data_IF_709216356328
#
_entry.id   IF_709216356328
#
_cell.length_a   1.000
_cell.length_b   1.000
_cell.length_c   1.000
_cell.angle_alpha   90.00
_cell.angle_beta   90.00
_cell.angle_gamma   90.00
#
_symmetry.space_group_name_H-M   'P 1'
#
loop_
_entity.id
_entity.type
_entity.pdbx_description
1 polymer ?
#
# COMPACT_ATOMS: atom_id res chain seq x y z
N UNK A 1 -19.99 -9.62 -11.67
CA UNK A 1 -18.99 -8.94 -12.42
C UNK A 1 -18.35 -10.28 -12.87
N UNK A 2 -17.83 -10.51 -13.77
CA UNK A 2 -16.71 -11.84 -14.50
C UNK A 2 -15.01 -11.28 -14.58
N UNK A 3 -14.14 -12.12 -14.79
CA UNK A 3 -12.85 -12.10 -14.60
C UNK A 3 -12.78 -11.49 -16.10
N UNK A 4 -12.02 -10.48 -16.50
CA UNK A 4 -11.40 -10.34 -17.71
C UNK A 4 -10.67 -11.48 -19.00
N UNK A 5 -10.37 -12.31 -18.44
CA UNK A 5 -9.70 -13.63 -18.74
C UNK A 5 -10.12 -14.86 -18.10
N UNK A 6 -9.85 -15.93 -18.37
CA UNK A 6 -9.87 -17.45 -17.76
C UNK A 6 -9.00 -17.46 -16.66
N UNK A 7 -9.14 -17.59 -15.70
CA UNK A 7 -8.49 -18.01 -14.36
C UNK A 7 -7.32 -18.62 -14.86
N UNK A 8 -5.66 -18.30 -14.86
CA UNK A 8 -4.82 -19.38 -14.85
C UNK A 8 -4.67 -18.97 -16.41
N UNK A 9 -4.94 -17.98 -17.27
CA UNK A 9 -4.85 -18.58 -18.79
C UNK A 9 -3.51 -17.31 -18.68
N UNK A 10 -3.07 -15.86 -18.15
CA UNK A 10 -2.29 -15.19 -17.99
C UNK A 10 -2.54 -14.47 -16.33
N UNK A 11 -1.64 -13.23 -16.37
CA UNK A 11 -1.73 -12.49 -15.39
C UNK A 11 -1.79 -10.69 -15.56
N UNK A 12 -2.87 -10.13 -15.07
CA UNK A 12 -2.53 -8.55 -14.75
C UNK A 12 -2.04 -8.22 -13.15
N UNK A 13 -1.42 -7.14 -13.58
CA UNK A 13 -1.39 -6.66 -12.13
C UNK A 13 -2.53 -5.47 -11.76
N UNK A 14 -3.00 -6.27 -10.12
CA UNK A 14 -4.16 -5.58 -9.92
C UNK A 14 -3.95 -4.66 -8.94
N UNK A 15 -3.49 -3.25 -9.07
CA UNK A 15 -2.85 -2.71 -8.89
C UNK A 15 -3.44 -2.38 -6.87
N UNK A 16 -4.64 -1.86 -7.19
CA UNK A 16 -5.60 -2.14 -5.42
C UNK A 16 -6.08 -3.00 -5.31
N UNK A 17 -6.91 -3.58 -5.81
CA UNK A 17 -7.86 -5.13 -5.67
C UNK A 17 -6.81 -6.23 -4.83
N UNK A 18 -5.53 -6.12 -5.45
CA UNK A 18 -4.61 -7.49 -4.78
C UNK A 18 -4.72 -6.97 -2.96
N UNK A 19 -4.54 -5.89 -2.33
CA UNK A 19 -4.45 -5.61 -1.33
C UNK A 19 -5.46 -5.62 -0.72
N UNK A 20 -6.72 -5.66 -1.14
CA UNK A 20 -7.91 -6.27 -0.43
C UNK A 20 -8.20 -7.91 -0.38
N UNK A 21 -7.70 -8.63 -1.47
CA UNK A 21 -7.89 -9.62 -1.46
C UNK A 21 -7.34 -10.37 -0.41
N UNK A 22 -5.78 -10.08 -0.56
CA UNK A 22 -4.58 -10.79 0.60
C UNK A 22 -5.57 -9.75 1.97
N UNK A 23 -5.85 -8.39 2.33
CA UNK A 23 -6.13 -8.15 3.76
C UNK A 23 -7.16 -8.54 3.85
N UNK A 24 -8.00 -9.12 3.21
CA UNK A 24 -9.75 -10.01 3.71
C UNK A 24 -9.28 -11.20 4.22
N UNK A 25 -8.28 -11.74 3.48
CA UNK A 25 -7.67 -13.32 3.22
C UNK A 25 -7.23 -13.69 5.49
N UNK A 26 -6.03 -12.42 5.39
CA UNK A 26 -5.22 -12.20 6.60
C UNK A 26 -6.70 -12.07 8.05
N UNK A 27 -7.29 -11.27 7.51
CA UNK A 27 -8.23 -10.84 8.55
C UNK A 27 -9.23 -12.46 8.81
N UNK A 28 -9.57 -13.11 8.29
CA UNK A 28 -10.16 -13.94 7.95
C UNK A 28 -9.79 -15.45 8.53
N UNK A 29 -8.64 -15.78 8.33
CA UNK A 29 -7.25 -16.33 8.97
C UNK A 29 -6.37 -16.40 10.05
N UNK A 30 -6.69 -15.18 10.55
CA UNK A 30 -5.94 -14.34 11.74
C UNK A 30 -6.68 -15.07 13.12
N UNK A 31 -5.73 -16.06 13.81
CA UNK A 31 -6.91 -16.63 14.67
C UNK A 31 -7.70 -15.82 15.90
N UNK A 32 -6.76 -14.45 15.74
CA UNK A 32 -7.23 -13.44 16.60
C UNK A 32 -7.85 -12.63 15.60
N UNK A 33 -8.75 -12.91 14.77
CA UNK A 33 -9.54 -11.52 13.98
C UNK A 33 -9.51 -10.31 14.06
N UNK A 34 -8.00 -9.92 14.21
CA UNK A 34 -7.47 -8.34 14.41
C UNK A 34 -7.76 -8.23 13.00
N UNK A 35 -7.85 -6.48 13.16
CA UNK A 35 -7.79 -5.76 11.92
C UNK A 35 -6.75 -5.53 11.19
N UNK A 36 -6.94 -5.68 9.45
CA UNK A 36 -5.30 -5.50 8.43
C UNK A 36 -4.19 -4.67 9.35
N UNK A 37 -5.00 -3.74 9.85
CA UNK A 37 -3.85 -2.30 10.12
C UNK A 37 -3.14 -2.81 11.77
N UNK A 38 -3.79 -3.64 12.30
CA UNK A 38 -3.39 -3.79 13.71
C UNK A 38 -2.59 -4.95 13.33
N UNK A 39 -3.07 -6.38 12.39
CA UNK A 39 -2.21 -7.47 12.03
C UNK A 39 -0.62 -6.79 11.53
N UNK A 40 -0.69 -6.31 10.99
CA UNK A 40 0.38 -5.81 10.29
C UNK A 40 1.54 -4.83 11.00
N UNK A 41 0.92 -4.01 12.05
CA UNK A 41 1.52 -3.43 13.49
C UNK A 41 2.46 -4.22 13.91
N UNK A 42 1.58 -5.31 14.25
CA UNK A 42 2.30 -6.36 15.28
C UNK A 42 3.09 -7.58 14.46
N UNK A 43 2.52 -8.03 13.42
CA UNK A 43 3.66 -9.15 12.92
C UNK A 43 4.56 -8.26 12.06
N UNK A 44 4.54 -7.13 11.57
CA UNK A 44 5.64 -6.70 10.63
C UNK A 44 6.48 -5.56 11.45
N UNK A 45 5.98 -4.79 11.79
CA UNK A 45 6.23 -3.17 12.00
C UNK A 45 5.91 -2.55 12.71
N UNK A 46 5.66 -1.67 14.18
CA UNK A 46 4.87 -0.90 14.42
C UNK A 46 5.04 0.32 14.05
N UNK A 47 6.20 0.80 12.82
CA UNK A 47 6.50 2.31 12.21
C UNK A 47 6.05 1.71 10.73
N UNK A 48 5.49 0.39 10.58
CA UNK A 48 4.48 0.47 9.33
C UNK A 48 3.23 1.05 9.63
N UNK A 49 2.17 2.04 8.89
CA UNK A 49 0.93 1.93 9.26
C UNK A 49 0.05 1.59 7.97
N UNK A 50 -1.01 1.14 7.83
CA UNK A 50 -1.90 1.12 6.78
C UNK A 50 -3.31 1.32 7.60
N UNK A 51 -3.73 2.92 7.44
CA UNK A 51 -4.93 3.16 8.11
C UNK A 51 -3.92 4.35 9.58
N UNK A 52 -3.53 5.64 9.81
CA UNK A 52 -3.09 6.20 10.24
C UNK A 52 -4.59 6.77 11.17
N UNK A 53 -4.69 5.92 12.51
CA UNK A 53 -5.73 7.16 13.36
C UNK A 53 -5.54 8.60 14.53
N UNK A 54 -4.06 7.88 14.73
CA UNK A 54 -3.66 8.69 15.62
C UNK A 54 -2.87 10.15 15.08
N UNK A 55 -3.26 11.61 15.67
CA UNK A 55 -3.00 12.56 15.14
C UNK A 55 -1.60 12.93 15.52
N UNK A 56 -0.17 12.42 16.59
CA UNK A 56 1.18 12.36 16.80
C UNK A 56 1.27 12.04 15.32
N UNK A 57 0.89 10.61 14.84
CA UNK A 57 1.96 9.91 13.80
C UNK A 57 1.12 10.04 12.85
N UNK A 58 -0.10 11.41 12.58
CA UNK A 58 -0.23 12.09 11.34
C UNK A 58 0.80 13.26 10.88
N UNK A 59 1.06 13.45 12.20
CA UNK A 59 1.78 15.08 12.19
C UNK A 59 3.66 14.52 11.80
N UNK A 60 3.76 13.68 11.25
CA UNK A 60 4.94 13.06 11.28
C UNK A 60 5.16 12.28 9.67
N UNK A 61 4.06 12.10 9.05
CA UNK A 61 3.65 12.02 7.84
C UNK A 61 3.97 13.27 6.75
N UNK A 62 5.50 12.91 5.73
CA UNK A 62 6.00 13.54 5.19
C UNK A 62 5.00 13.94 3.94
N UNK A 63 4.76 15.12 3.18
CA UNK A 63 4.08 15.12 2.32
C UNK A 63 4.58 14.69 1.14
N UNK A 64 3.90 13.90 0.16
CA UNK A 64 4.40 13.66 -1.25
C UNK A 64 4.39 14.90 -2.66
N UNK A 65 6.00 15.44 -2.52
CA UNK A 65 5.98 17.09 -3.21
C UNK A 65 6.08 16.62 -4.80
N UNK A 66 5.00 17.55 -5.42
CA UNK A 66 5.38 17.66 -6.95
C UNK A 66 6.52 18.03 -7.13
N UNK A 67 7.35 17.35 -8.00
CA UNK A 67 8.59 17.68 -8.42
C UNK A 67 8.82 17.14 -9.67
N UNK A 68 8.26 17.46 -10.99
CA UNK A 68 8.52 16.93 -12.39
C UNK A 68 7.29 16.02 -12.74
N UNK A 69 6.13 16.37 -13.05
CA UNK A 69 5.17 15.20 -14.07
C UNK A 69 6.28 15.49 -15.19
N UNK A 70 6.96 15.70 -15.66
CA UNK A 70 7.49 15.83 -17.02
C UNK A 70 7.60 14.19 -17.55
N UNK A 71 8.03 13.81 -16.79
CA UNK A 71 8.49 12.23 -16.96
C UNK A 71 6.57 11.23 -17.15
N UNK A 72 6.03 11.77 -16.47
CA UNK A 72 4.72 11.00 -16.41
C UNK A 72 4.02 11.44 -17.86
N UNK A 73 3.83 12.55 -17.99
CA UNK A 73 3.48 13.70 -18.98
C UNK A 73 3.88 12.87 -20.43
N UNK A 74 5.45 12.68 -20.63
CA UNK A 74 6.01 11.77 -21.76
C UNK A 74 5.59 10.27 -21.74
N UNK A 75 5.02 9.81 -21.07
CA UNK A 75 4.49 8.42 -21.02
C UNK A 75 3.34 8.26 -22.25
N UNK A 76 3.91 7.38 -23.15
CA UNK A 76 1.85 7.04 -24.23
C UNK A 76 0.84 6.74 -23.52
N UNK A 77 -0.39 7.51 -24.26
CA UNK A 77 -1.49 7.43 -23.50
C UNK A 77 -1.73 5.72 -22.88
N UNK A 78 -2.33 5.76 -21.38
CA UNK A 78 -2.09 4.30 -20.99
C UNK A 78 -3.79 3.55 -21.71
N UNK A 79 -3.37 2.31 -22.23
CA UNK A 79 -4.93 1.53 -22.76
C UNK A 79 -5.32 1.82 -21.36
N UNK A 80 -7.20 1.76 -21.86
CA UNK A 80 -8.09 2.24 -20.71
C UNK A 80 -8.29 0.79 -19.93
N UNK A 81 -7.97 -0.35 -19.89
CA UNK A 81 -7.45 -1.42 -18.95
C UNK A 81 -6.63 -0.77 -18.10
N UNK A 82 -5.52 -0.41 -18.15
CA UNK A 82 -4.49 0.07 -17.30
C UNK A 82 -4.64 1.50 -16.67
N UNK A 83 -5.31 2.14 -17.42
CA UNK A 83 -6.02 3.41 -16.94
C UNK A 83 -6.89 3.40 -15.54
N UNK A 84 -7.72 2.29 -16.11
CA UNK A 84 -9.11 1.62 -14.71
C UNK A 84 -7.94 0.84 -13.77
N UNK A 85 -7.19 0.05 -14.28
CA UNK A 85 -6.61 -0.72 -12.80
C UNK A 85 -6.11 0.50 -11.77
N UNK A 86 -5.31 1.47 -12.39
CA UNK A 86 -4.18 2.60 -11.62
C UNK A 86 -5.35 3.47 -10.86
N UNK A 87 -6.61 3.27 -10.99
CA UNK A 87 -7.66 4.58 -10.45
C UNK A 87 -8.76 3.54 -9.61
N UNK A 88 -8.46 2.41 -9.60
CA UNK A 88 -10.37 1.73 -9.39
C UNK A 88 -11.45 2.43 -10.52
N UNK A 89 -11.13 1.83 -11.35
CA UNK A 89 -11.87 2.46 -12.32
C UNK A 89 -12.63 4.20 -12.22
N UNK A 90 -11.66 5.28 -11.83
CA UNK A 90 -11.47 6.57 -11.40
C UNK A 90 -12.38 6.42 -10.25
N UNK A 91 -12.31 5.15 -9.17
CA UNK A 91 -12.72 5.70 -7.78
C UNK A 91 -11.71 6.74 -7.25
N UNK A 92 -10.33 5.98 -7.37
CA UNK A 92 -9.14 6.49 -6.41
C UNK A 92 -8.45 7.20 -7.78
N UNK A 93 -8.38 8.32 -7.85
CA UNK A 93 -7.66 8.98 -9.07
C UNK A 93 -5.87 9.58 -8.07
N UNK A 94 -5.20 9.41 -8.83
CA UNK A 94 -3.78 9.94 -8.42
C UNK A 94 -4.05 10.72 -7.80
N UNK A 95 -4.54 12.22 -8.29
CA UNK A 95 -4.82 13.44 -8.29
C UNK A 95 -5.58 13.83 -7.12
N UNK A 96 -6.01 14.77 -6.46
CA UNK A 96 -7.05 15.19 -5.70
C UNK A 96 -8.21 15.52 -6.73
N UNK A 97 -9.61 15.55 -6.54
CA UNK A 97 -10.22 16.53 -7.57
C UNK A 97 -9.93 18.20 -7.39
N UNK A 98 -9.91 18.87 -8.72
CA UNK A 98 -9.86 19.85 -8.90
C UNK A 98 -8.26 20.75 -8.44
N UNK A 99 -7.37 19.45 -8.16
CA UNK A 99 -5.86 20.09 -7.59
C UNK A 99 -4.93 19.08 -8.32
N UNK A 100 -3.85 19.38 -8.53
CA UNK A 100 -2.50 18.60 -8.72
C UNK A 100 -1.98 18.27 -7.69
N UNK A 101 -2.42 18.22 -6.02
CA UNK A 101 -1.90 17.54 -5.03
C UNK A 101 -1.99 16.07 -5.30
N UNK A 102 -1.51 15.08 -4.69
CA UNK A 102 -1.31 13.93 -4.68
C UNK A 102 -2.86 13.65 -3.57
N UNK A 103 -3.56 12.55 -4.55
CA UNK A 103 -4.76 11.89 -2.92
C UNK A 103 -4.08 11.55 -1.93
N UNK A 104 -3.18 10.99 -2.29
CA UNK A 104 -2.20 10.24 -0.75
C UNK A 104 -1.74 11.38 -0.07
N UNK A 105 -1.72 12.62 -0.04
CA UNK A 105 -1.17 13.16 0.86
C UNK A 105 -3.06 13.69 1.82
N UNK A 106 -3.93 13.31 1.26
CA UNK A 106 -4.89 13.26 1.96
C UNK A 106 -5.21 12.90 3.43
N UNK A 107 -5.29 13.38 4.56
CA UNK A 107 -6.08 12.66 5.98
C UNK A 107 -6.25 11.72 5.80
N UNK A 108 -7.73 12.11 5.35
CA UNK A 108 -8.73 10.71 4.56
C UNK A 108 -8.25 9.77 4.23
N UNK A 109 -7.47 9.87 3.10
CA UNK A 109 -6.53 8.59 2.56
C UNK A 109 -5.45 8.14 3.62
N UNK A 110 -4.99 8.43 4.05
CA UNK A 110 -4.06 8.09 5.36
C UNK A 110 -4.93 7.46 6.48
N UNK A 111 -5.57 7.79 6.79
CA UNK A 111 -6.59 6.86 7.62
C UNK A 111 -7.47 5.78 7.42
N UNK A 112 -7.68 5.89 5.87
CA UNK A 112 -8.21 4.53 5.50
C UNK A 112 -7.70 3.26 5.11
N UNK A 113 -7.96 2.34 5.18
CA UNK A 113 -7.27 0.84 5.02
C UNK A 113 -7.01 0.74 3.78
N UNK A 114 -6.10 0.41 2.54
CA UNK A 114 -6.26 0.33 1.48
C UNK A 114 -4.82 -0.18 1.34
N UNK A 115 -4.94 -1.35 1.58
CA UNK A 115 -3.48 -2.68 1.38
C UNK A 115 -2.74 -2.42 0.73
N UNK A 116 -2.90 -2.02 -0.77
CA UNK A 116 -1.97 -1.90 -1.86
C UNK A 116 -1.63 -0.78 -1.93
N UNK A 117 -1.98 0.27 -1.63
CA UNK A 117 -1.57 1.46 -1.91
C UNK A 117 -1.02 2.79 -1.19
N UNK A 118 -1.54 2.61 -0.05
CA UNK A 118 -1.37 3.65 0.94
C UNK A 118 -0.76 2.79 2.64
N UNK A 119 -0.23 2.41 1.97
CA UNK A 119 1.15 2.26 3.51
C UNK A 119 1.92 2.90 3.47
N UNK A 120 2.24 3.57 4.62
CA UNK A 120 3.11 4.98 5.37
C UNK A 120 4.10 3.90 6.44
N UNK A 121 5.08 4.20 6.30
CA UNK A 121 6.14 3.84 6.51
C UNK A 121 7.79 4.51 6.66
N UNK A 122 9.13 4.13 7.04
CA UNK A 122 10.03 4.82 7.21
C UNK A 122 11.25 3.67 6.74
N UNK A 123 12.25 4.29 6.21
CA UNK A 123 12.92 3.32 5.41
C UNK A 123 14.08 2.48 6.26
N UNK A 124 13.79 2.58 7.49
CA UNK A 124 14.28 2.02 8.75
C UNK A 124 13.41 0.26 8.74
N UNK A 125 12.06 0.94 9.19
CA UNK A 125 11.18 0.06 9.10
C UNK A 125 10.96 -0.88 7.69
N UNK A 126 10.70 -0.72 6.68
CA UNK A 126 10.68 -0.89 5.67
C UNK A 126 11.72 -1.89 5.39
N UNK A 127 13.39 -1.31 5.42
CA UNK A 127 14.18 -2.86 5.54
C UNK A 127 14.43 -3.57 6.73
N UNK A 128 13.58 -3.75 7.94
CA UNK A 128 13.52 -4.68 8.94
C UNK A 128 12.28 -5.81 8.35
N UNK A 129 11.41 -4.86 8.01
CA UNK A 129 10.24 -6.30 7.25
C UNK A 129 10.96 -6.91 5.96
N UNK A 130 11.66 -6.77 5.19
CA UNK A 130 12.19 -7.39 3.69
C UNK A 130 13.53 -8.42 4.91
N UNK A 131 14.00 -7.63 5.55
CA UNK A 131 14.95 -8.79 6.51
C UNK A 131 14.43 -10.14 7.07
N UNK A 132 12.93 -9.69 6.78
CA UNK A 132 12.30 -10.98 8.14
C UNK A 132 11.77 -12.47 6.90
N UNK A 133 12.35 -11.89 5.64
CA UNK A 133 11.97 -12.90 4.71
C UNK A 133 13.22 -13.00 3.98
N UNK A 134 14.22 -13.26 4.88
CA UNK A 134 15.98 -13.71 4.75
C UNK A 134 15.87 -14.74 6.05
N UNK A 135 15.88 -14.18 7.10
CA UNK A 135 15.72 -14.83 8.60
C UNK A 135 15.52 -14.00 9.61
N UNK A 136 15.75 -14.53 10.72
CA UNK A 136 15.55 -13.81 11.60
C UNK A 136 16.36 -12.61 12.20
N UNK A 137 15.49 -11.46 12.23
CA UNK A 137 16.17 -10.47 12.89
C UNK A 137 16.03 -9.92 14.32
N UNK A 138 17.51 -9.53 14.66
CA UNK A 138 17.35 -9.37 16.13
C UNK A 138 16.32 -7.54 16.31
N UNK A 139 16.79 -6.93 17.55
CA UNK A 139 15.75 -6.03 17.79
C UNK A 139 16.75 -4.60 17.26
N UNK A 140 17.93 -4.47 16.71
CA UNK A 140 18.13 -3.68 16.09
C UNK A 140 18.00 -3.98 14.26
N UNK A 141 17.41 -4.78 13.78
CA UNK A 141 17.30 -5.36 12.27
C UNK A 141 18.71 -5.64 11.64
N UNK A 142 19.17 -6.49 12.25
CA UNK A 142 20.03 -7.58 11.83
C UNK A 142 19.93 -8.87 11.87
N UNK A 143 19.88 -9.28 10.42
CA UNK A 143 19.53 -10.65 10.02
C UNK A 143 20.57 -11.46 11.01
N UNK A 144 20.21 -12.51 12.07
CA UNK A 144 20.84 -13.46 13.19
C UNK A 144 20.83 -14.97 12.59
N UNK A 145 20.46 -15.22 11.69
CA UNK A 145 20.21 -16.58 10.87
C UNK A 145 19.20 -16.38 10.15
N UNK A 146 19.36 -17.76 8.95
CA UNK A 146 17.95 -18.74 8.24
C UNK A 146 17.54 -19.72 9.29
N UNK A 147 16.48 -19.69 9.60
CA UNK A 147 15.48 -20.32 10.22
C UNK A 147 16.10 -22.41 9.86
#
# INVERSE_FOLDING_TARGET
>A
MKPYWEPGSTHGYHAYTFGFFAGELVQRVDPQHRSYSQFVRDELDPEFYVGISDDNVEARVAPLLTKNDAGLASLPPLNPLVENTMSCNGAFPMRSPNSDEFVFNRRSVHQAVIPAVNGISNAHSLARIYALLIGDVNENGKCVGTP
#
